data_IF_060318150286
#
_entry.id   IF_060318150286
#
_cell.length_a   1.000
_cell.length_b   1.000
_cell.length_c   1.000
_cell.angle_alpha   90.00
_cell.angle_beta   90.00
_cell.angle_gamma   90.00
#
_symmetry.space_group_name_H-M   'P 1'
#
loop_
_entity.id
_entity.type
_entity.pdbx_description
1 polymer ?
#
# COMPACT_ATOMS: atom_id res chain seq x y z
N UNK A 1 -10.93 0.24 18.27
CA UNK A 1 -10.29 1.11 16.89
C UNK A 1 -10.08 -0.09 15.84
N UNK A 2 -10.30 0.40 14.29
CA UNK A 2 -10.28 -0.38 13.33
C UNK A 2 -8.85 -0.16 12.68
N UNK A 3 -8.41 -1.20 11.87
CA UNK A 3 -7.43 -0.54 11.04
C UNK A 3 -7.75 -1.81 10.06
N UNK A 4 -7.69 -1.00 9.03
CA UNK A 4 -7.79 -2.05 7.76
C UNK A 4 -6.88 -1.74 6.26
N UNK A 5 -6.33 -3.18 6.42
CA UNK A 5 -4.96 -2.63 5.68
C UNK A 5 -5.31 -3.64 4.44
N UNK A 6 -4.46 -3.36 3.16
CA UNK A 6 -4.71 -4.24 2.28
C UNK A 6 -5.70 -3.90 1.39
N UNK A 7 -6.41 -2.51 1.28
CA UNK A 7 -7.23 -2.77 0.58
C UNK A 7 -7.41 -2.33 -0.77
N UNK A 8 -8.03 -2.94 -2.15
CA UNK A 8 -7.76 -2.72 -3.65
C UNK A 8 -8.80 -2.81 -4.52
N UNK A 9 -8.21 -1.41 -5.31
CA UNK A 9 -9.70 -1.42 -6.50
C UNK A 9 -9.07 -1.70 -7.36
N UNK A 10 -9.38 -2.82 -8.38
CA UNK A 10 -8.62 -3.47 -9.93
C UNK A 10 -9.79 -3.27 -10.84
N UNK A 11 -9.46 -2.41 -11.84
CA UNK A 11 -11.13 -2.23 -12.99
C UNK A 11 -10.13 -1.66 -14.35
N UNK A 12 -10.51 -2.94 -15.12
CA UNK A 12 -10.14 -2.97 -16.43
C UNK A 12 -8.25 -2.74 -16.45
N UNK A 13 -8.42 -1.42 -17.44
CA UNK A 13 -6.68 -0.66 -17.81
C UNK A 13 -6.47 0.33 -16.80
N UNK A 14 -7.02 0.31 -15.88
CA UNK A 14 -6.71 1.63 -15.42
C UNK A 14 -5.52 1.50 -14.11
N UNK A 15 -4.67 2.44 -13.34
CA UNK A 15 -3.99 2.17 -12.57
C UNK A 15 -4.42 1.09 -11.18
N UNK A 16 -3.77 0.70 -10.60
CA UNK A 16 -4.17 -0.13 -9.37
C UNK A 16 -4.21 0.73 -8.46
N UNK A 17 -5.59 0.84 -7.46
CA UNK A 17 -5.46 1.88 -6.21
C UNK A 17 -5.53 0.58 -5.28
N UNK A 18 -4.39 1.08 -3.94
CA UNK A 18 -4.13 0.37 -2.99
C UNK A 18 -4.05 1.14 -1.66
N UNK A 19 -4.80 0.72 -0.43
CA UNK A 19 -5.02 1.80 0.58
C UNK A 19 -5.14 1.28 2.11
N UNK A 20 -4.85 1.67 2.76
CA UNK A 20 -4.98 1.63 4.59
C UNK A 20 -5.47 2.33 4.81
N UNK A 21 -6.34 2.66 6.16
CA UNK A 21 -7.27 2.59 6.76
C UNK A 21 -7.18 2.74 8.07
N UNK A 22 -7.31 4.34 9.29
CA UNK A 22 -6.61 3.59 10.60
C UNK A 22 -8.28 4.70 10.87
N UNK A 23 -8.77 3.73 12.22
CA UNK A 23 -9.53 4.74 13.10
C UNK A 23 -9.62 4.38 14.31
N UNK A 24 -8.97 5.70 14.86
CA UNK A 24 -8.17 5.79 16.76
C UNK A 24 -10.15 5.91 17.57
N UNK A 25 -10.03 5.39 18.67
CA UNK A 25 -11.29 5.36 19.50
C UNK A 25 -11.81 7.14 19.59
N UNK A 26 -12.36 7.29 19.07
CA UNK A 26 -13.78 8.61 18.86
C UNK A 26 -13.04 9.63 18.14
N UNK A 27 -12.09 9.21 16.94
CA UNK A 27 -11.47 9.77 15.97
C UNK A 27 -12.44 9.54 14.41
N UNK A 28 -12.68 10.43 13.66
CA UNK A 28 -12.54 9.87 12.52
C UNK A 28 -11.93 9.09 11.78
N UNK A 29 -12.36 8.60 10.79
CA UNK A 29 -11.30 7.34 10.36
C UNK A 29 -10.60 8.14 9.00
N UNK A 30 -9.18 7.68 8.90
CA UNK A 30 -8.23 8.24 8.01
C UNK A 30 -7.43 7.14 6.97
N UNK A 31 -6.98 7.79 5.81
CA UNK A 31 -5.76 6.94 5.69
C UNK A 31 -4.78 7.16 6.06
N UNK A 32 -3.93 5.79 6.33
CA UNK A 32 -2.66 5.31 6.58
C UNK A 32 -2.03 5.35 5.28
N UNK A 33 -2.34 5.27 3.90
CA UNK A 33 -1.32 5.42 2.95
C UNK A 33 -2.51 5.12 1.83
N UNK A 34 -1.81 5.87 0.82
CA UNK A 34 -2.33 5.56 -1.26
C UNK A 34 -1.78 5.14 -1.53
N UNK A 35 -1.78 3.88 -2.46
CA UNK A 35 -0.98 3.59 -3.41
C UNK A 35 -1.56 3.71 -5.00
N UNK A 36 -1.00 4.16 -5.93
CA UNK A 36 -1.28 4.02 -6.82
C UNK A 36 -0.37 3.24 -8.01
N UNK A 37 -0.26 2.14 -8.52
CA UNK A 37 0.18 1.76 -9.26
C UNK A 37 0.11 1.47 -10.85
N UNK A 38 0.76 1.35 -11.15
CA UNK A 38 0.62 1.09 -13.16
C UNK A 38 0.80 0.52 -13.55
N UNK A 39 0.59 -0.89 -14.16
CA UNK A 39 0.89 -2.32 -14.47
C UNK A 39 0.72 -2.15 -16.83
N UNK A 40 0.87 -2.89 -17.14
CA UNK A 40 0.80 -3.26 -18.24
C UNK A 40 -0.61 -4.54 -18.52
N UNK A 41 -1.77 -4.32 -18.70
CA UNK A 41 -2.74 -5.14 -18.99
C UNK A 41 -2.73 -5.80 -19.85
N UNK A 42 -2.01 -5.97 -21.23
CA UNK A 42 -2.20 -6.79 -22.43
C UNK A 42 -1.22 -7.81 -21.99
N UNK A 43 -0.83 -7.87 -20.58
CA UNK A 43 0.40 -8.94 -20.29
C UNK A 43 0.09 -9.30 -19.03
N UNK A 44 -0.97 -9.65 -18.50
CA UNK A 44 -1.39 -10.34 -17.28
C UNK A 44 -1.30 -11.64 -17.40
N UNK A 45 -0.39 -12.23 -16.52
CA UNK A 45 -0.49 -13.80 -15.92
C UNK A 45 -0.14 -13.98 -14.29
N UNK A 46 -0.07 -12.69 -13.58
CA UNK A 46 -0.90 -13.18 -12.14
C UNK A 46 -0.50 -11.62 -11.52
N UNK A 47 -1.69 -11.45 -11.08
CA UNK A 47 -1.93 -10.57 -10.52
C UNK A 47 -2.60 -10.45 -9.07
N UNK A 48 -1.26 -10.39 -8.01
CA UNK A 48 -2.06 -10.97 -6.48
C UNK A 48 -2.19 -9.93 -5.30
N UNK A 49 -3.05 -9.76 -4.95
CA UNK A 49 -3.32 -8.93 -3.56
C UNK A 49 -3.10 -10.02 -2.66
N UNK A 50 -2.56 -9.34 -1.27
CA UNK A 50 -2.39 -10.31 -0.41
C UNK A 50 -2.00 -9.28 1.43
N UNK A 51 -2.88 -9.23 1.83
CA UNK A 51 -2.83 -8.65 3.41
C UNK A 51 -2.98 -9.59 4.40
N UNK A 52 -1.64 -9.38 5.63
CA UNK A 52 -1.33 -10.27 6.80
C UNK A 52 -1.29 -9.79 7.65
N UNK A 53 -1.84 -10.21 8.66
CA UNK A 53 -2.08 -9.44 10.35
C UNK A 53 -1.19 -10.21 11.00
N UNK A 54 -0.59 -10.13 11.61
CA UNK A 54 0.33 -10.38 12.79
C UNK A 54 0.53 -10.31 14.14
N UNK A 55 -0.02 -10.52 15.39
CA UNK A 55 0.32 -10.25 16.62
C UNK A 55 1.74 -10.91 16.92
N UNK A 56 2.58 -9.53 16.87
CA UNK A 56 4.19 -9.62 17.58
C UNK A 56 4.20 -8.95 19.38
N UNK A 57 4.41 -9.65 20.11
CA UNK A 57 4.40 -9.19 21.44
C UNK A 57 3.61 -7.99 21.78
N UNK A 58 2.11 -8.34 21.40
CA UNK A 58 1.43 -7.35 21.57
C UNK A 58 0.68 -6.47 20.78
N UNK A 59 1.92 -5.83 19.72
CA UNK A 59 2.26 -5.10 18.83
C UNK A 59 0.94 -6.18 16.73
N UNK A 60 0.19 -4.79 16.88
CA UNK A 60 -0.57 -5.55 15.46
C UNK A 60 1.10 -5.25 14.36
N UNK A 61 1.17 -6.59 13.53
CA UNK A 61 1.88 -6.37 12.79
C UNK A 61 1.52 -6.59 11.25
N UNK A 62 1.00 -5.43 10.30
CA UNK A 62 0.24 -4.97 9.24
C UNK A 62 1.01 -5.60 7.84
N UNK A 63 1.28 -6.54 7.41
CA UNK A 63 1.67 -6.70 5.53
C UNK A 63 0.45 -6.59 4.14
N UNK A 64 1.44 -5.79 3.53
CA UNK A 64 0.64 -5.91 2.83
C UNK A 64 1.31 -6.09 1.67
N UNK A 65 0.92 -6.91 0.45
CA UNK A 65 1.33 -7.43 -0.84
C UNK A 65 0.77 -6.63 -2.07
N UNK A 66 1.64 -6.07 -2.87
CA UNK A 66 0.48 -5.67 -4.28
C UNK A 66 1.77 -6.63 -5.00
N UNK A 67 1.36 -7.49 -5.60
CA UNK A 67 2.15 -8.08 -6.47
C UNK A 67 1.89 -8.38 -8.49
N UNK A 68 2.83 -7.95 -9.04
CA UNK A 68 2.49 -8.06 -10.53
C UNK A 68 3.64 -8.71 -11.13
N UNK A 69 3.26 -9.92 -11.81
CA UNK A 69 4.35 -10.62 -12.50
C UNK A 69 5.12 -11.11 -11.43
N UNK A 70 6.42 -10.86 -11.76
CA UNK A 70 7.78 -11.17 -10.89
C UNK A 70 7.84 -10.40 -10.04
N UNK A 71 7.48 -9.29 -9.86
CA UNK A 71 7.63 -8.26 -8.85
C UNK A 71 6.55 -8.00 -8.09
N UNK A 72 6.73 -7.34 -6.51
CA UNK A 72 5.97 -7.36 -5.52
C UNK A 72 6.71 -6.05 -4.87
N UNK A 73 5.63 -5.12 -4.53
CA UNK A 73 5.63 -3.77 -3.60
C UNK A 73 5.24 -4.51 -2.05
N UNK A 74 5.83 -4.70 -1.45
CA UNK A 74 5.63 -5.26 0.22
C UNK A 74 5.69 -3.79 0.94
N UNK A 75 4.32 -3.83 1.93
CA UNK A 75 4.27 -2.77 2.76
C UNK A 75 4.06 -3.63 3.71
N UNK A 76 4.97 -3.23 4.74
CA UNK A 76 4.84 -3.51 6.48
C UNK A 76 4.74 -2.55 7.23
N UNK A 77 3.48 -2.45 8.19
CA UNK A 77 3.87 -1.32 9.21
C UNK A 77 3.28 -2.20 10.79
N UNK A 78 4.05 -1.61 12.11
CA UNK A 78 4.02 -1.57 13.13
C UNK A 78 3.18 -0.78 13.63
N UNK A 79 1.93 -1.57 14.62
CA UNK A 79 0.69 -0.52 14.99
C UNK A 79 0.66 -1.31 16.73
N UNK A 80 0.97 0.20 17.38
CA UNK A 80 0.72 -0.25 18.91
C UNK A 80 -0.37 0.32 19.03
N UNK A 81 -1.23 0.11 19.96
CA UNK A 81 -1.90 0.69 20.66
C UNK A 81 -1.43 1.23 22.21
N UNK A 82 -1.53 2.39 22.23
CA UNK A 82 -1.02 3.09 23.54
C UNK A 82 -2.42 4.57 23.58
N UNK A 83 -2.53 4.35 25.33
CA UNK A 83 -3.41 5.32 25.90
C UNK A 83 -4.79 5.68 24.93
N UNK A 84 -5.47 4.64 23.83
CA UNK A 84 -6.12 4.21 22.58
C UNK A 84 -5.90 5.48 21.68
N UNK A 85 -4.35 6.09 21.83
CA UNK A 85 -4.04 6.17 20.19
C UNK A 85 -2.96 5.23 19.38
N UNK A 86 -3.12 5.52 18.10
CA UNK A 86 -2.80 4.48 17.51
C UNK A 86 -1.10 5.21 16.72
N UNK A 87 -0.13 4.70 17.24
CA UNK A 87 1.15 4.77 16.28
C UNK A 87 1.65 4.05 15.55
N UNK A 88 2.04 4.85 14.60
CA UNK A 88 2.92 3.59 13.57
C UNK A 88 4.12 3.63 14.05
N UNK A 89 4.75 2.48 14.38
CA UNK A 89 6.34 2.43 15.01
C UNK A 89 7.03 2.46 14.06
N UNK A 90 6.77 1.52 12.93
CA UNK A 90 7.81 1.54 11.82
C UNK A 90 6.71 1.03 10.59
N UNK A 91 7.79 2.03 9.49
CA UNK A 91 6.85 1.97 7.72
C UNK A 91 7.72 0.81 7.10
N UNK A 92 7.72 0.48 6.02
CA UNK A 92 8.87 -0.06 5.53
C UNK A 92 8.05 -0.48 3.65
N UNK A 93 8.85 -0.66 2.75
CA UNK A 93 8.69 -0.78 1.77
C UNK A 93 9.70 -1.93 1.16
N UNK A 94 9.41 -2.90 0.29
CA UNK A 94 10.66 -4.23 0.31
C UNK A 94 11.94 -3.84 1.35
N UNK A 95 11.47 -4.31 2.63
CA UNK A 95 12.58 -4.21 4.19
C UNK A 95 13.17 -2.66 4.06
N UNK A 96 13.21 -1.93 3.30
CA UNK A 96 13.51 -0.25 3.41
C UNK A 96 12.45 0.23 4.56
N UNK A 97 13.19 1.21 5.57
CA UNK A 97 12.13 2.03 5.88
C UNK A 97 11.82 3.16 5.20
N UNK A 98 10.66 3.75 5.74
CA UNK A 98 9.95 4.99 4.63
C UNK A 98 10.21 5.89 5.95
N UNK A 99 10.60 7.25 5.22
CA UNK A 99 10.13 8.22 6.06
C UNK A 99 8.56 8.94 5.81
N UNK A 100 7.73 8.50 6.95
CA UNK A 100 6.26 9.08 6.83
C UNK A 100 6.21 10.63 6.69
N UNK A 101 7.09 11.50 7.27
CA UNK A 101 7.39 12.98 7.15
C UNK A 101 7.45 13.36 5.61
N UNK A 102 7.77 12.20 4.37
CA UNK A 102 7.92 12.58 3.00
C UNK A 102 6.46 12.05 2.33
N UNK A 103 5.40 11.60 3.19
CA UNK A 103 4.09 11.66 2.56
C UNK A 103 3.37 10.33 2.46
N UNK A 104 2.71 10.16 2.74
CA UNK A 104 1.82 8.71 2.23
C UNK A 104 1.38 8.01 1.48
N UNK A 105 1.18 9.04 0.51
CA UNK A 105 1.44 8.55 -1.35
C UNK A 105 2.33 8.12 -1.56
N UNK A 106 2.26 6.60 -2.04
CA UNK A 106 3.45 5.85 -3.05
C UNK A 106 2.85 5.65 -4.47
N UNK A 107 3.69 5.60 -5.22
CA UNK A 107 3.48 5.82 -6.73
C UNK A 107 4.26 4.51 -7.43
N UNK A 108 3.70 3.62 -7.66
CA UNK A 108 4.68 2.48 -7.91
C UNK A 108 4.25 1.70 -9.61
N UNK A 109 5.66 1.41 -10.89
CA UNK A 109 5.47 1.48 -11.96
C UNK A 109 6.12 0.11 -11.86
N UNK A 110 4.88 -0.86 -12.21
CA UNK A 110 5.63 -2.04 -12.47
C UNK A 110 5.75 -2.48 -13.62
N UNK A 111 5.38 -1.43 -14.77
CA UNK A 111 5.71 -1.36 -16.72
C UNK A 111 6.96 -1.42 -16.76
N UNK A 112 7.75 -1.53 -16.04
CA UNK A 112 9.43 -1.01 -15.99
C UNK A 112 10.13 -2.35 -15.41
N UNK A 113 11.28 -2.96 -16.05
CA UNK A 113 11.87 -4.54 -15.85
C UNK A 113 12.11 -4.78 -14.59
N UNK A 114 12.63 -3.41 -13.51
CA UNK A 114 12.43 -3.48 -12.25
C UNK A 114 11.47 -2.31 -11.46
N UNK A 115 11.13 -2.84 -10.50
CA UNK A 115 10.15 -1.95 -9.54
C UNK A 115 10.52 -0.44 -9.52
N UNK A 116 9.74 0.49 -9.95
CA UNK A 116 9.95 1.93 -9.76
C UNK A 116 9.08 2.60 -8.77
N UNK A 117 9.72 3.26 -7.46
CA UNK A 117 8.77 3.89 -6.67
C UNK A 117 9.04 5.13 -6.84
N UNK A 118 8.00 5.76 -6.08
CA UNK A 118 8.13 7.36 -5.46
C UNK A 118 6.82 7.43 -4.06
N UNK A 119 7.80 8.12 -3.58
CA UNK A 119 6.57 8.62 -2.40
C UNK A 119 6.83 10.23 -2.31
N UNK A 120 5.02 10.74 -2.28
CA UNK A 120 4.89 12.06 -2.45
C UNK A 120 4.49 12.56 -1.33
N UNK A 121 4.76 13.95 -0.99
CA UNK A 121 3.99 14.62 0.21
C UNK A 121 2.88 15.19 -0.77
N UNK A 122 1.39 14.50 -0.50
CA UNK A 122 0.23 15.57 -0.65
C UNK A 122 -0.69 15.13 0.17
N UNK A 123 -2.11 16.03 0.21
CA UNK A 123 -3.03 16.28 1.23
C UNK A 123 -3.70 15.04 0.48
N UNK A 124 -4.27 13.58 1.62
CA UNK A 124 -5.24 12.97 1.56
C UNK A 124 -6.68 13.46 1.90
N UNK A 125 -7.56 12.81 0.97
CA UNK A 125 -9.03 13.23 1.28
C UNK A 125 -9.20 12.60 2.89
N UNK A 126 -10.04 13.54 3.21
CA UNK A 126 -9.91 14.08 4.67
C UNK A 126 -11.67 12.84 5.10
N UNK A 127 -11.21 12.34 5.95
CA UNK A 127 -12.82 11.37 6.68
C UNK A 127 -13.29 10.15 5.71
N UNK A 128 -12.39 9.35 5.70
CA UNK A 128 -12.57 8.13 4.58
C UNK A 128 -13.46 7.72 5.54
N UNK A 129 -14.52 7.10 4.92
CA UNK A 129 -15.49 5.86 5.33
C UNK A 129 -14.81 4.47 5.51
N UNK A 130 -14.96 3.63 6.34
CA UNK A 130 -14.07 2.11 6.44
C UNK A 130 -14.87 1.53 5.33
N UNK A 131 -14.58 0.62 4.29
CA UNK A 131 -15.05 0.06 3.57
C UNK A 131 -15.07 -1.27 3.71
N UNK A 132 -16.37 -1.94 4.20
CA UNK A 132 -16.67 -3.25 4.48
C UNK A 132 -16.88 -4.09 3.13
N UNK A 133 -16.88 -4.08 2.14
CA UNK A 133 -17.22 -4.70 1.05
C UNK A 133 -16.93 -4.27 -0.18
N UNK A 134 -16.44 -5.73 -1.29
CA UNK A 134 -16.08 -5.17 -2.63
C UNK A 134 -16.70 -3.83 -3.17
N UNK A 135 -17.95 -3.35 -3.15
CA UNK A 135 -18.37 -2.72 -3.75
C UNK A 135 -18.38 -1.25 -3.23
N UNK A 136 -17.91 -1.33 -1.33
CA UNK A 136 -17.36 -0.10 -0.83
C UNK A 136 -15.96 0.44 -1.29
N UNK A 137 -14.97 -0.58 -1.45
CA UNK A 137 -14.02 -0.43 -1.87
C UNK A 137 -13.36 0.14 -3.26
N UNK A 138 -14.71 -0.36 -4.04
CA UNK A 138 -14.86 0.48 -5.33
C UNK A 138 -15.17 1.97 -5.58
N UNK A 139 -16.08 2.04 -4.22
CA UNK A 139 -16.40 3.23 -4.31
C UNK A 139 -15.58 4.38 -3.92
N UNK A 140 -15.06 4.10 -2.64
CA UNK A 140 -14.16 4.74 -2.33
C UNK A 140 -12.93 4.87 -3.23
N UNK A 141 -12.47 3.79 -3.87
CA UNK A 141 -11.84 3.77 -4.67
C UNK A 141 -11.59 4.65 -6.04
N UNK A 142 -12.87 4.88 -6.04
CA UNK A 142 -13.54 6.26 -7.47
C UNK A 142 -13.13 7.31 -6.86
N UNK A 143 -13.77 7.92 -5.57
CA UNK A 143 -13.60 9.04 -4.67
C UNK A 143 -12.15 9.08 -4.66
N UNK A 144 -11.21 8.51 -4.24
CA UNK A 144 -9.93 8.77 -4.46
C UNK A 144 -9.01 9.17 -5.97
N UNK A 145 -9.42 8.67 -6.40
CA UNK A 145 -9.39 8.86 -8.03
C UNK A 145 -9.86 10.60 -8.35
N UNK A 146 -10.97 10.70 -8.08
CA UNK A 146 -11.42 11.91 -8.00
C UNK A 146 -10.32 13.08 -7.44
N UNK A 147 -10.54 12.63 -6.73
CA UNK A 147 -9.66 13.86 -5.93
C UNK A 147 -8.19 14.26 -5.97
N UNK A 148 -7.47 13.33 -6.33
CA UNK A 148 -6.37 13.00 -7.35
C UNK A 148 -6.13 13.51 -8.89
N UNK A 149 -7.48 13.82 -9.06
CA UNK A 149 -7.64 13.94 -11.03
C UNK A 149 -6.77 15.36 -11.32
N UNK A 150 -6.77 16.13 -10.70
CA UNK A 150 -5.72 17.23 -10.96
C UNK A 150 -4.62 17.09 -10.16
N UNK A 151 -4.19 15.92 -9.50
CA UNK A 151 -2.80 16.25 -9.24
C UNK A 151 -1.58 16.01 -9.85
N UNK A 152 -0.72 17.59 -9.93
CA UNK A 152 0.18 17.21 -10.86
C UNK A 152 0.96 15.95 -11.08
N UNK A 153 1.43 15.65 -9.79
CA UNK A 153 2.71 14.63 -9.57
C UNK A 153 1.80 13.34 -9.95
N UNK A 154 0.73 12.80 -8.67
CA UNK A 154 -0.18 11.87 -9.22
C UNK A 154 -0.28 11.68 -10.94
N UNK A 155 -0.85 12.63 -11.75
CA UNK A 155 -1.00 13.23 -13.29
C UNK A 155 0.05 13.00 -14.03
N UNK A 156 1.61 13.55 -13.54
CA UNK A 156 2.58 13.06 -14.22
C UNK A 156 3.33 11.75 -14.31
N UNK A 157 2.93 10.92 -13.29
CA UNK A 157 3.00 9.21 -12.62
C UNK A 157 2.39 8.75 -13.65
N UNK A 158 0.85 8.61 -13.59
CA UNK A 158 -0.08 8.06 -14.59
C UNK A 158 0.50 8.11 -15.97
N UNK A 159 0.86 9.17 -16.64
CA UNK A 159 1.65 9.77 -17.67
C UNK A 159 2.97 8.80 -18.15
N UNK A 160 3.47 8.08 -16.81
CA UNK A 160 4.70 8.05 -17.07
C UNK A 160 5.70 9.22 -17.36
N UNK A 161 5.47 10.24 -17.09
CA UNK A 161 6.70 11.34 -16.82
C UNK A 161 7.11 11.76 -15.79
N UNK A 162 6.78 11.11 -14.61
CA UNK A 162 7.62 10.95 -13.40
C UNK A 162 8.74 10.86 -12.82
N UNK A 163 9.91 11.14 -12.34
CA UNK A 163 11.26 10.64 -12.58
C UNK A 163 10.94 9.53 -10.97
N UNK A 164 11.05 8.25 -11.25
CA UNK A 164 11.23 7.03 -10.49
C UNK A 164 12.29 6.84 -9.75
N UNK A 165 12.39 6.01 -8.61
CA UNK A 165 13.24 5.70 -7.97
C UNK A 165 13.48 4.16 -8.11
N UNK A 166 14.57 3.26 -8.45
CA UNK A 166 14.14 1.81 -8.04
C UNK A 166 14.30 1.47 -7.13
N UNK A 167 13.61 0.34 -6.80
CA UNK A 167 13.11 -0.14 -5.62
C UNK A 167 13.84 -1.61 -5.55
N UNK A 168 14.79 -2.19 -4.63
CA UNK A 168 14.84 -3.16 -4.74
C UNK A 168 14.19 -4.21 -4.43
N UNK A 169 14.62 -5.67 -4.87
CA UNK A 169 13.70 -6.84 -4.61
C UNK A 169 13.74 -6.63 -2.98
N UNK A 170 12.62 -7.42 -2.56
CA UNK A 170 12.54 -7.86 -1.02
C UNK A 170 13.28 -8.46 -0.66
N UNK A 171 14.59 -8.72 -0.03
CA UNK A 171 15.84 -10.04 0.40
C UNK A 171 14.42 -11.30 0.79
N UNK A 172 15.05 -12.31 -0.04
CA UNK A 172 13.96 -13.77 0.28
C UNK A 172 14.93 -14.13 1.62
N UNK A 173 13.67 -14.39 2.56
CA UNK A 173 14.25 -14.95 3.28
C UNK A 173 14.77 -16.53 3.40
N UNK A 174 15.83 -16.47 3.79
CA UNK A 174 16.53 -17.80 3.75
C UNK A 174 15.60 -18.74 4.19
N UNK A 175 14.63 -19.32 3.42
CA UNK A 175 13.73 -20.81 4.07
C UNK A 175 14.83 -21.42 4.84
N UNK A 176 14.93 -21.48 6.41
CA UNK A 176 15.44 -22.68 7.00
C UNK A 176 15.04 -23.84 6.58
N UNK A 177 16.35 -24.91 5.96
CA UNK A 177 15.55 -26.09 5.56
C UNK A 177 14.65 -26.57 7.19
N UNK A 178 13.35 -27.12 7.02
CA UNK A 178 13.19 -28.22 7.99
C UNK A 178 13.69 -28.77 8.43
N UNK A 179 13.93 -28.55 9.81
CA UNK A 179 14.85 -30.03 10.16
C UNK A 179 13.26 -30.95 10.45
N UNK A 180 13.45 -32.07 10.13
CA UNK A 180 12.55 -32.98 10.06
C UNK A 180 13.14 -33.43 11.58
N UNK A 181 12.07 -33.77 11.78
CA UNK A 181 12.40 -34.43 13.59
C UNK A 181 12.25 -35.75 13.19
N UNK A 182 13.42 -36.52 13.29
CA UNK A 182 13.66 -37.94 13.55
C UNK A 182 13.18 -38.38 14.65
#
# INVERSE_FOLDING_TARGET
MFVSAGNCCYEGDEPILHYGLIKEVGKPCEFSYVTFARYDADKQSSNGLWAKIELRDGIRHYIDKLAVRDQAFHLEFDAAEEERKFKIEAFKVNDKEVDLTKGNVFLVDFTKKRLKYAQIKVELPANPWPAKSTKDTKALGAEIRAYFADNKKVQAFLNGKLPLTTLPPKKKEKRKPATDKK
#
